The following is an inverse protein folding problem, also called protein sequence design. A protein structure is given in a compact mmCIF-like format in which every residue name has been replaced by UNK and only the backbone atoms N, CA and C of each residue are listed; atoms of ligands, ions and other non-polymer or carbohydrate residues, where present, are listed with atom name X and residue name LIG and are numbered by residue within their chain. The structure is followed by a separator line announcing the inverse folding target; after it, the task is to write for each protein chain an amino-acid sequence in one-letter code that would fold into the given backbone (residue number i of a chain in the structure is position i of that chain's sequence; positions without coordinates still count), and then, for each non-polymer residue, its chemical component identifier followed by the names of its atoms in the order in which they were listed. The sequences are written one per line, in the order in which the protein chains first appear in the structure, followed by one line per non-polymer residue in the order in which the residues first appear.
data_IF_162643231615
#
_entry.id   IF_162643231615
#
_cell.length_a   1.000
_cell.length_b   1.000
_cell.length_c   1.000
_cell.angle_alpha   90.00
_cell.angle_beta   90.00
_cell.angle_gamma   90.00
#
_symmetry.space_group_name_H-M   'P 1'
#
loop_
_entity.id
_entity.type
_entity.pdbx_description
1 polymer ?
#
# COMPACT_ATOMS: atom_id res chain seq x y z
N UNK A 1 -22.47 1.08 -19.65
CA UNK A 1 -21.33 1.07 -20.31
C UNK A 1 -20.11 1.68 -20.15
N UNK A 2 -19.91 2.85 -20.42
CA UNK A 2 -19.04 3.90 -20.32
C UNK A 2 -18.22 3.94 -19.41
N UNK A 3 -18.92 3.73 -17.98
CA UNK A 3 -17.82 4.11 -16.61
C UNK A 3 -17.05 3.14 -16.72
N UNK A 4 -17.16 1.88 -16.83
CA UNK A 4 -16.25 0.78 -16.38
C UNK A 4 -14.44 1.30 -17.34
N UNK A 5 -14.86 1.78 -18.69
CA UNK A 5 -13.37 1.64 -19.04
C UNK A 5 -12.86 2.74 -19.14
N UNK A 6 -13.50 3.35 -18.90
CA UNK A 6 -12.45 5.02 -18.05
C UNK A 6 -11.59 4.88 -16.67
N UNK A 7 -12.81 4.03 -15.70
CA UNK A 7 -12.37 3.53 -14.73
C UNK A 7 -10.41 2.64 -15.02
N UNK A 8 -10.91 1.21 -15.73
CA UNK A 8 -9.82 0.62 -16.15
C UNK A 8 -8.58 1.82 -16.80
N UNK A 9 -8.93 2.21 -17.79
CA UNK A 9 -7.60 3.03 -18.20
C UNK A 9 -6.99 3.90 -16.81
N UNK A 10 -7.70 4.57 -15.99
CA UNK A 10 -7.07 5.40 -15.12
C UNK A 10 -6.33 4.72 -13.61
N UNK A 11 -6.62 3.39 -13.84
CA UNK A 11 -6.29 2.57 -12.64
C UNK A 11 -4.97 2.18 -13.94
N UNK A 12 -4.71 1.40 -14.64
CA UNK A 12 -3.84 1.48 -15.67
C UNK A 12 -2.79 2.28 -15.58
N UNK A 13 -2.75 3.89 -15.95
CA UNK A 13 -2.04 4.75 -15.87
C UNK A 13 -1.53 4.92 -14.39
N UNK A 14 -2.41 4.82 -13.53
CA UNK A 14 -1.48 5.69 -12.45
C UNK A 14 -0.85 4.30 -12.12
N UNK A 15 -1.10 2.95 -12.11
CA UNK A 15 -0.49 1.69 -11.82
C UNK A 15 1.30 1.88 -12.25
N UNK A 16 1.22 2.22 -13.52
CA UNK A 16 1.99 2.59 -14.71
C UNK A 16 2.95 3.37 -14.16
N UNK A 17 2.33 4.54 -14.00
CA UNK A 17 3.19 5.61 -13.50
C UNK A 17 3.77 5.08 -11.67
N UNK A 18 3.40 5.14 -10.92
CA UNK A 18 3.83 4.38 -10.03
C UNK A 18 4.77 3.02 -9.91
N UNK A 19 4.61 2.60 -11.14
CA UNK A 19 6.00 1.40 -11.00
C UNK A 19 7.05 1.77 -12.16
N UNK A 20 6.90 3.22 -12.62
CA UNK A 20 8.13 4.07 -12.95
C UNK A 20 8.59 4.61 -12.03
N UNK A 21 7.85 4.87 -11.07
CA UNK A 21 8.29 5.90 -10.02
C UNK A 21 9.32 5.27 -8.96
N UNK A 22 8.70 3.64 -8.63
CA UNK A 22 9.70 2.81 -7.85
C UNK A 22 10.82 2.56 -9.04
N UNK A 23 11.01 2.31 -10.26
CA UNK A 23 11.92 1.62 -11.03
C UNK A 23 13.05 3.30 -10.81
N UNK A 24 12.68 4.61 -11.07
CA UNK A 24 13.45 5.58 -10.76
C UNK A 24 13.92 5.84 -9.59
N UNK A 25 13.19 5.39 -8.64
CA UNK A 25 13.63 5.55 -7.34
C UNK A 25 14.95 5.03 -6.84
N UNK A 26 14.80 3.84 -7.11
CA UNK A 26 16.18 2.85 -7.48
C UNK A 26 17.03 3.22 -8.09
N UNK A 27 17.57 4.69 -8.96
CA UNK A 27 18.28 5.21 -9.33
C UNK A 27 18.84 6.42 -8.39
N UNK A 28 18.25 6.09 -7.52
CA UNK A 28 18.48 7.49 -6.32
C UNK A 28 20.04 6.95 -5.65
N UNK A 29 21.17 7.87 -5.66
CA UNK A 29 22.46 7.16 -5.35
C UNK A 29 21.93 6.56 -3.81
N UNK A 30 22.39 5.32 -3.26
CA UNK A 30 22.11 4.27 -2.33
C UNK A 30 23.06 4.92 -1.35
N UNK A 31 22.57 4.67 -0.27
CA UNK A 31 23.30 5.06 0.53
C UNK A 31 24.52 3.79 0.91
N UNK A 32 25.55 4.51 1.24
CA UNK A 32 26.64 2.90 1.08
C UNK A 32 27.16 2.77 2.77
N UNK A 33 27.40 2.41 3.64
CA UNK A 33 27.25 1.77 4.68
C UNK A 33 28.45 0.33 4.85
N UNK A 34 29.30 0.63 4.71
CA UNK A 34 30.29 -0.69 4.82
C UNK A 34 30.79 -0.75 6.18
N UNK A 35 30.69 -2.33 6.41
CA UNK A 35 30.58 -4.06 5.47
C UNK A 35 28.84 -4.07 5.03
N UNK A 36 28.14 -3.29 5.89
CA UNK A 36 26.69 -4.18 5.96
C UNK A 36 26.20 -3.83 4.59
N UNK A 37 26.22 -2.88 4.24
CA UNK A 37 25.74 -2.51 2.06
C UNK A 37 25.13 -1.65 1.56
N UNK A 38 24.18 -1.84 0.70
CA UNK A 38 23.55 -0.31 0.26
C UNK A 38 22.04 -0.28 0.58
N UNK A 39 21.65 1.03 1.16
CA UNK A 39 20.19 1.42 1.38
C UNK A 39 19.75 1.92 0.33
N UNK A 40 18.39 1.33 -0.67
CA UNK A 40 17.60 1.91 -1.62
C UNK A 40 16.63 2.53 -0.81
N UNK A 41 15.94 3.84 -1.74
CA UNK A 41 14.73 4.47 -1.71
C UNK A 41 13.60 3.50 -2.11
N UNK A 42 13.56 2.63 -2.72
CA UNK A 42 12.44 2.27 -3.61
C UNK A 42 11.53 1.60 -2.34
N UNK A 43 11.81 1.19 -1.58
CA UNK A 43 10.88 0.12 -0.34
C UNK A 43 9.62 1.16 -0.33
N UNK A 44 10.02 2.61 0.52
CA UNK A 44 9.40 4.10 0.77
C UNK A 44 8.17 4.28 -0.53
N UNK A 45 8.34 3.97 -1.94
CA UNK A 45 7.26 4.33 -3.13
C UNK A 45 6.77 2.84 -2.93
N UNK A 46 6.84 1.72 -3.07
CA UNK A 46 6.60 0.78 -3.02
C UNK A 46 5.24 0.30 -1.91
N UNK A 47 5.68 0.53 -0.81
CA UNK A 47 4.77 0.82 0.54
C UNK A 47 3.52 2.01 0.13
N UNK A 48 4.13 3.13 -0.49
CA UNK A 48 2.79 4.27 -0.38
C UNK A 48 2.30 3.47 -1.83
N UNK A 49 2.36 2.75 -2.63
CA UNK A 49 1.49 2.20 -3.21
C UNK A 49 0.80 1.04 -2.68
N UNK A 50 1.27 0.56 -1.96
CA UNK A 50 0.12 -0.49 -1.14
C UNK A 50 -0.84 0.52 -0.58
N UNK A 51 -0.47 1.51 0.19
CA UNK A 51 -1.80 2.29 0.82
C UNK A 51 -2.69 2.55 -0.29
N UNK A 52 -2.08 3.19 -1.68
CA UNK A 52 -3.08 3.81 -2.83
C UNK A 52 -3.89 2.79 -3.65
N UNK A 53 -3.56 1.81 -3.45
CA UNK A 53 -3.68 0.50 -4.42
C UNK A 53 -3.88 -0.66 -3.90
N UNK A 54 -5.07 -1.34 -4.58
CA UNK A 54 -5.47 -2.70 -4.14
C UNK A 54 -4.61 -3.67 -4.31
N UNK A 55 -4.75 -4.75 -3.84
CA UNK A 55 -3.45 -5.99 -4.14
C UNK A 55 -2.62 -6.29 -4.82
N UNK A 56 -4.07 -6.13 -6.40
CA UNK A 56 -2.84 -6.94 -7.93
C UNK A 56 -2.43 -5.49 -8.34
N UNK A 57 -2.44 -3.88 -8.17
CA UNK A 57 -2.10 -3.33 -9.00
C UNK A 57 -0.68 -2.90 -7.75
N UNK A 58 -0.82 -3.25 -6.71
CA UNK A 58 0.42 -2.69 -6.08
C UNK A 58 1.23 -4.16 -6.42
N UNK A 59 0.80 -5.29 -6.70
CA UNK A 59 2.62 -6.48 -6.73
C UNK A 59 2.58 -6.06 -8.25
N UNK A 60 2.25 -5.24 -9.14
CA UNK A 60 3.06 -5.03 -10.12
C UNK A 60 3.54 -4.02 -10.07
N UNK A 61 3.12 -2.73 -9.22
CA UNK A 61 4.02 -1.94 -8.76
C UNK A 61 4.98 -1.91 -7.94
N UNK A 62 5.24 -2.78 -7.02
CA UNK A 62 6.35 -3.24 -6.61
C UNK A 62 6.90 -3.98 -7.44
N UNK A 63 6.69 -4.73 -7.83
CA UNK A 63 7.37 -6.54 -8.66
C UNK A 63 7.53 -5.65 -9.88
N UNK A 64 7.04 -5.05 -10.53
CA UNK A 64 7.76 -4.49 -11.82
C UNK A 64 8.45 -3.97 -12.13
N UNK A 65 8.09 -2.50 -10.57
CA UNK A 65 9.34 -1.25 -10.28
C UNK A 65 11.00 -1.94 -10.52
N UNK A 66 10.58 -2.94 -9.43
CA UNK A 66 12.01 -3.74 -8.96
C UNK A 66 12.53 -4.46 -10.31
N UNK A 67 11.92 -5.43 -10.93
CA UNK A 67 12.33 -6.16 -11.74
C UNK A 67 13.08 -5.12 -12.96
N UNK A 68 12.20 -4.32 -13.48
CA UNK A 68 12.81 -3.20 -14.43
C UNK A 68 14.09 -2.39 -14.02
N UNK A 69 13.82 -1.83 -13.04
CA UNK A 69 15.35 -1.24 -12.03
C UNK A 69 16.49 -2.29 -11.92
N UNK A 70 16.69 -3.45 -11.87
CA UNK A 70 17.33 -4.52 -11.73
C UNK A 70 17.92 -4.87 -13.31
N UNK A 71 16.84 -5.09 -14.01
CA UNK A 71 16.75 -5.12 -15.70
C UNK A 71 18.17 -3.96 -15.94
N UNK A 72 17.75 -3.09 -16.00
CA UNK A 72 18.25 -1.49 -16.66
C UNK A 72 19.77 -1.65 -15.98
N UNK A 73 19.89 -2.17 -14.57
CA UNK A 73 21.60 -2.05 -13.91
C UNK A 73 22.17 -3.34 -14.94
N UNK A 74 21.61 -4.23 -15.72
CA UNK A 74 22.21 -5.41 -16.00
C UNK A 74 21.93 -6.53 -14.83
N UNK A 75 21.58 -6.54 -13.62
CA UNK A 75 21.69 -7.13 -12.54
C UNK A 75 20.67 -8.60 -13.37
N UNK A 76 20.51 -9.24 -13.55
CA UNK A 76 20.08 -10.68 -14.00
C UNK A 76 19.78 -11.22 -13.11
N UNK A 77 20.76 -11.42 -12.47
CA UNK A 77 20.66 -12.74 -11.16
C UNK A 77 19.46 -12.36 -10.65
N UNK A 78 19.20 -10.87 -9.97
CA UNK A 78 18.28 -10.37 -9.22
C UNK A 78 16.91 -10.39 -9.52
N UNK A 79 16.53 -10.10 -10.86
CA UNK A 79 15.73 -9.27 -11.68
C UNK A 79 14.51 -9.88 -10.88
N UNK A 80 14.39 -11.64 -11.23
CA UNK A 80 13.11 -12.61 -11.19
C UNK A 80 13.45 -12.28 -9.26
N UNK A 81 13.67 -12.86 -8.53
CA UNK A 81 13.64 -12.59 -7.18
C UNK A 81 13.67 -11.38 -6.80
N UNK A 82 13.76 -10.03 -7.00
CA UNK A 82 13.28 -8.72 -6.76
C UNK A 82 11.94 -8.85 -7.33
N UNK A 83 11.12 -9.27 -8.22
CA UNK A 83 10.10 -8.99 -9.07
C UNK A 83 8.75 -9.98 -7.95
N UNK A 84 9.42 -11.07 -7.94
CA UNK A 84 8.76 -11.80 -6.73
C UNK A 84 8.77 -11.24 -5.14
N UNK A 85 10.06 -11.15 -4.62
CA UNK A 85 9.99 -10.57 -2.97
C UNK A 85 8.88 -9.17 -3.05
N UNK A 86 9.32 -8.36 -3.84
CA UNK A 86 8.98 -6.81 -3.95
C UNK A 86 7.40 -7.21 -4.48
N UNK A 87 6.92 -7.73 -5.33
CA UNK A 87 5.62 -8.13 -5.70
C UNK A 87 4.91 -8.80 -4.58
N UNK A 88 5.10 -10.15 -3.81
CA UNK A 88 4.68 -10.43 -2.69
C UNK A 88 4.18 -9.78 -1.55
N UNK A 89 5.45 -8.91 -1.16
CA UNK A 89 5.40 -7.98 -0.23
C UNK A 89 4.13 -6.81 -0.66
N UNK A 90 4.35 -6.47 -1.60
CA UNK A 90 3.49 -5.40 -1.80
C UNK A 90 2.09 -6.19 -2.02
N UNK A 91 1.73 -6.98 -2.60
CA UNK A 91 0.04 -8.09 -2.48
C UNK A 91 -0.08 -7.96 -1.53
N UNK A 92 0.69 -8.45 -0.34
CA UNK A 92 0.34 -9.18 1.28
C UNK A 92 -0.11 -7.63 1.92
N UNK A 93 0.88 -6.22 1.78
CA UNK A 93 0.74 -5.41 2.34
C UNK A 93 -0.94 -4.75 2.35
N UNK A 94 -0.62 -4.73 0.54
CA UNK A 94 -1.62 -4.04 0.47
C UNK A 94 -3.45 -4.91 0.69
N UNK A 95 -3.25 -6.21 0.43
CA UNK A 95 -4.29 -7.36 1.12
C UNK A 95 -4.06 -7.35 2.11
N UNK A 96 -3.58 -6.57 3.46
CA UNK A 96 -4.25 -6.82 5.01
C UNK A 96 -4.36 -5.09 4.97
N UNK A 97 -3.95 -4.30 4.35
CA UNK A 97 -4.73 -2.61 4.28
C UNK A 97 -5.98 -2.62 4.02
N UNK A 98 -6.41 -3.34 2.89
CA UNK A 98 -7.66 -3.13 2.50
C UNK A 98 -8.51 -4.25 2.42
N UNK A 99 -8.62 -5.52 2.73
CA UNK A 99 -9.56 -6.49 3.12
C UNK A 99 -9.46 -7.31 4.44
N UNK A 100 -8.51 -7.08 5.09
CA UNK A 100 -8.47 -7.77 6.72
C UNK A 100 -8.95 -6.45 7.59
N UNK A 101 -8.23 -5.09 7.59
CA UNK A 101 -8.21 -3.90 8.14
C UNK A 101 -9.03 -2.50 7.50
N UNK A 102 -10.04 -2.93 6.60
CA UNK A 102 -10.68 -1.86 5.69
C UNK A 102 -11.47 -0.71 6.88
N UNK A 103 -11.54 -1.28 7.95
CA UNK A 103 -12.64 -0.05 8.80
C UNK A 103 -11.43 0.92 9.66
N UNK A 104 -10.20 -0.08 10.13
CA UNK A 104 -8.99 0.52 10.94
C UNK A 104 -7.85 1.02 10.30
N UNK A 105 -7.94 2.02 9.71
CA UNK A 105 -7.26 3.08 9.19
C UNK A 105 -6.12 3.84 10.04
N UNK A 106 -6.17 2.94 11.09
CA UNK A 106 -5.10 3.89 12.22
C UNK A 106 -4.04 3.08 11.91
N UNK A 107 -2.91 4.90 11.93
CA UNK A 107 -1.19 4.34 11.79
C UNK A 107 -0.75 2.82 12.86
N UNK A 108 -1.39 1.98 13.66
CA UNK A 108 -0.56 1.11 14.22
C UNK A 108 -1.08 0.14 13.69
N UNK A 109 -2.54 -0.01 12.59
CA UNK A 109 -2.52 -1.23 11.70
C UNK A 109 -1.98 -1.44 10.74
N UNK A 110 -1.60 0.13 9.98
CA UNK A 110 -0.86 0.41 8.92
C UNK A 110 0.81 -0.24 9.33
N UNK A 111 1.26 0.19 10.17
CA UNK A 111 2.44 -0.89 10.55
C UNK A 111 2.79 -1.33 10.90
N UNK A 112 1.56 -2.15 11.10
CA UNK A 112 2.06 -4.05 11.31
C UNK A 112 1.51 -4.77 10.32
N UNK A 113 0.94 -4.03 8.84
CA UNK A 113 0.81 -4.48 7.85
C UNK A 113 2.03 -4.65 7.48
N UNK A 114 2.35 -3.14 7.19
CA UNK A 114 4.57 -3.10 6.34
C UNK A 114 4.83 -3.89 6.98
N UNK A 115 4.93 -4.49 8.82
CA UNK A 115 6.21 -5.26 9.55
C UNK A 115 6.00 -6.27 9.08
N UNK A 116 4.70 -6.84 8.58
CA UNK A 116 4.56 -7.80 7.34
C UNK A 116 5.23 -8.23 6.37
N UNK A 117 4.92 -7.20 5.63
CA UNK A 117 5.83 -7.11 4.29
C UNK A 117 7.39 -6.63 4.32
N UNK A 118 8.07 -6.31 5.45
CA UNK A 118 8.92 -6.05 5.76
C UNK A 118 9.61 -7.47 6.39
N UNK A 119 9.35 -8.18 6.81
CA UNK A 119 9.75 -9.44 6.99
C UNK A 119 9.78 -10.63 5.92
N UNK A 120 8.82 -10.31 4.69
CA UNK A 120 9.09 -10.88 3.46
C UNK A 120 10.28 -10.71 2.78
N UNK A 121 10.66 -9.49 2.56
CA UNK A 121 11.84 -8.69 1.57
C UNK A 121 13.13 -9.48 2.42
N UNK A 122 13.23 -9.15 3.82
CA UNK A 122 14.40 -9.50 4.53
C UNK A 122 14.58 -11.11 4.36
N UNK A 123 13.53 -11.69 4.49
CA UNK A 123 13.53 -13.55 4.65
C UNK A 123 14.08 -13.72 3.06
N UNK A 124 13.07 -13.02 2.18
CA UNK A 124 13.37 -13.28 0.78
C UNK A 124 14.27 -13.22 0.32
N UNK A 125 15.68 -11.54 0.01
CA UNK A 125 16.98 -12.05 -0.27
C UNK A 125 17.71 -12.45 0.80
N UNK A 126 17.27 -13.10 1.86
CA UNK A 126 17.95 -13.57 2.72
C UNK A 126 18.16 -15.05 2.23
N UNK A 127 17.19 -15.91 1.80
CA UNK A 127 17.37 -17.06 0.77
C UNK A 127 17.70 -16.80 -0.69
N UNK A 128 17.78 -15.77 -1.36
CA UNK A 128 18.27 -15.13 -2.90
C UNK A 128 19.64 -15.16 -2.46
N UNK A 129 20.48 -15.17 -1.61
CA UNK A 129 21.05 -14.69 -0.84
C UNK A 129 22.17 -15.61 -1.06
N UNK A 130 21.68 -17.08 -0.85
CA UNK A 130 21.79 -18.30 -0.43
C UNK A 130 21.93 -19.40 -1.31
N UNK A 131 20.55 -19.28 -1.80
CA UNK A 131 20.24 -19.93 -2.93
C UNK A 131 20.41 -19.63 -4.48
N UNK A 132 20.20 -18.43 -4.65
CA UNK A 132 20.72 -18.12 -6.10
C UNK A 132 21.84 -17.57 -6.45
N UNK A 133 22.00 -16.62 -5.51
CA UNK A 133 23.98 -16.04 -5.96
C UNK A 133 24.62 -17.16 -4.84
N UNK A 134 24.51 -17.76 -4.45
CA UNK A 134 25.39 -18.87 -3.34
C UNK A 134 26.41 -18.52 -2.98
N UNK A 135 26.47 -17.05 -2.12
CA UNK A 135 27.39 -16.39 -1.74
C UNK A 135 27.44 -16.85 0.11
N UNK A 136 26.81 -18.20 0.55
CA UNK A 136 27.09 -18.51 1.85
C UNK A 136 26.17 -17.71 2.55
N UNK A 137 25.83 -18.55 4.17
CA UNK A 137 25.87 -17.78 4.86
C UNK A 137 25.78 -16.65 5.69
N UNK A 138 27.35 -16.72 5.72
CA UNK A 138 27.84 -15.35 6.78
C UNK A 138 27.59 -14.13 5.47
N UNK A 139 27.71 -13.89 4.26
CA UNK A 139 27.31 -12.86 3.29
C UNK A 139 25.96 -12.59 3.59
N UNK A 140 24.99 -13.41 3.89
CA UNK A 140 23.57 -12.89 3.59
C UNK A 140 23.11 -12.54 5.20
N UNK A 141 23.92 -13.04 5.94
CA UNK A 141 24.06 -12.44 7.52
C UNK A 141 24.97 -10.89 7.65
N UNK A 142 25.83 -10.71 7.21
CA UNK A 142 26.25 -9.48 7.50
C UNK A 142 25.79 -8.23 6.43
N UNK A 143 24.49 -8.83 5.28
CA UNK A 143 23.94 -8.13 4.29
C UNK A 143 22.73 -7.90 4.88
N UNK A 144 21.84 -8.71 5.65
CA UNK A 144 20.62 -8.66 6.94
C UNK A 144 20.30 -7.15 7.58
N UNK A 145 21.33 -6.66 8.04
CA UNK A 145 21.20 -5.32 8.44
C UNK A 145 20.80 -4.33 7.55
N UNK A 146 21.20 -4.03 6.75
CA UNK A 146 20.78 -3.13 5.47
C UNK A 146 19.53 -2.92 5.21
N UNK A 147 19.33 -4.66 5.06
CA UNK A 147 17.84 -4.74 4.61
C UNK A 147 17.10 -4.62 5.75
N UNK A 148 17.23 -4.49 7.01
CA UNK A 148 16.97 -3.97 7.79
C UNK A 148 16.32 -2.02 8.15
N UNK A 149 17.71 -1.63 8.09
CA UNK A 149 17.72 -0.44 7.64
C UNK A 149 16.31 0.11 6.66
N UNK A 150 16.58 -0.48 5.58
CA UNK A 150 16.33 0.07 4.07
C UNK A 150 14.54 0.07 4.42
N UNK A 151 14.20 -1.48 4.72
CA UNK A 151 12.53 -1.82 5.04
C UNK A 151 12.12 -0.35 6.10
N UNK A 152 12.81 0.05 7.23
CA UNK A 152 12.22 0.27 8.32
C UNK A 152 12.19 1.80 7.67
N UNK A 153 13.69 2.37 7.28
CA UNK A 153 13.42 3.99 6.30
C UNK A 153 12.22 4.19 5.58
N UNK A 154 11.86 2.95 4.63
CA UNK A 154 11.04 2.85 3.61
C UNK A 154 9.67 2.79 4.02
N UNK A 155 8.81 2.08 5.27
CA UNK A 155 7.86 2.33 6.25
C UNK A 155 7.85 3.58 6.65
N UNK A 156 8.80 4.24 7.15
CA UNK A 156 8.45 5.88 8.14
C UNK A 156 8.35 6.70 6.90
N UNK A 157 8.73 6.47 5.99
CA UNK A 157 8.84 7.62 4.97
C UNK A 157 7.27 7.13 4.19
N UNK A 158 6.53 5.78 4.23
CA UNK A 158 5.33 5.41 3.81
C UNK A 158 4.52 5.96 4.93
N UNK A 159 4.35 5.68 5.73
CA UNK A 159 3.02 6.07 7.12
C UNK A 159 3.29 8.20 7.32
N UNK A 160 4.90 8.51 7.16
CA UNK A 160 5.15 10.10 7.18
C UNK A 160 4.41 10.37 5.87
N UNK A 161 4.16 10.13 4.66
CA UNK A 161 3.60 10.47 3.47
C UNK A 161 1.56 10.57 3.86
N UNK A 162 1.75 8.86 3.97
CA UNK A 162 0.00 9.21 4.15
C UNK A 162 -0.70 9.71 5.14
N UNK A 163 0.06 9.67 6.40
CA UNK A 163 -0.59 10.17 7.74
C UNK A 163 -0.32 11.64 7.91
N UNK A 164 0.88 11.78 7.57
CA UNK A 164 1.59 13.49 7.74
C UNK A 164 0.70 14.21 6.61
N UNK A 165 0.97 13.65 5.37
CA UNK A 165 0.45 14.70 4.55
C UNK A 165 -0.51 14.77 3.89
N UNK A 166 -1.34 13.88 4.82
CA UNK A 166 -2.63 13.54 4.28
C UNK A 166 -3.09 13.14 2.64
N UNK A 167 -2.18 12.53 2.49
CA UNK A 167 -2.00 12.24 0.42
C UNK A 167 -3.45 11.48 0.52
N UNK A 168 -3.78 10.37 1.37
CA UNK A 168 -4.99 9.77 0.55
C UNK A 168 -5.69 10.50 0.08
N UNK A 169 -6.12 11.71 1.78
CA UNK A 169 -7.07 12.26 1.65
C UNK A 169 -7.52 13.54 0.45
N UNK A 170 -5.67 14.44 0.25
CA UNK A 170 -5.81 14.89 -1.10
C UNK A 170 -5.89 14.53 -1.88
N UNK A 171 -5.23 13.54 -2.30
CA UNK A 171 -5.53 12.93 -4.08
C UNK A 171 -7.47 12.33 -4.13
N UNK A 172 -8.40 11.60 -3.05
CA UNK A 172 -9.41 11.02 -3.45
C UNK A 172 -10.29 12.86 -3.34
N UNK A 173 -10.05 13.78 -2.68
CA UNK A 173 -10.39 15.15 -2.84
C UNK A 173 -10.73 15.84 -4.68
N UNK A 174 -9.09 15.14 -4.96
CA UNK A 174 -9.24 15.72 -6.19
C UNK A 174 -9.79 14.87 -7.12
N UNK A 175 -10.19 13.82 -6.92
CA UNK A 175 -10.61 13.00 -8.38
C UNK A 175 -9.63 12.00 -9.09
N UNK A 176 -8.34 12.37 -8.55
CA UNK A 176 -7.34 11.86 -9.14
C UNK A 176 -7.09 10.40 -8.52
N UNK A 177 -7.39 9.59 -7.76
CA UNK A 177 -7.41 8.23 -7.23
C UNK A 177 -8.56 7.38 -8.25
N UNK A 178 -9.22 6.83 -9.09
CA UNK A 178 -9.69 5.96 -9.13
C UNK A 178 -10.11 5.75 -7.67
N UNK A 179 -11.51 6.00 -7.50
CA UNK A 179 -12.18 5.16 -6.23
C UNK A 179 -12.12 4.19 -6.48
N UNK A 180 -11.14 3.18 -5.74
CA UNK A 180 -11.06 1.79 -5.26
C UNK A 180 -12.33 1.99 -4.07
N UNK A 181 -13.27 1.31 -4.84
CA UNK A 181 -14.44 1.11 -4.68
C UNK A 181 -14.19 0.91 -3.15
N UNK A 182 -13.58 1.03 -1.81
CA UNK A 182 -14.46 0.46 -0.75
C UNK A 182 -15.69 0.25 -0.72
N UNK A 183 -16.31 -1.23 -1.34
CA UNK A 183 -17.83 -1.38 -1.36
C UNK A 183 -18.19 -0.71 -0.17
N UNK A 184 -18.91 0.54 -0.52
CA UNK A 184 -19.86 0.97 1.12
C UNK A 184 -20.63 -0.10 1.05
N UNK A 185 -20.25 -0.73 2.30
CA UNK A 185 -20.64 -2.59 2.50
C UNK A 185 -22.34 -1.92 2.64
N UNK A 186 -23.09 -3.29 2.44
CA UNK A 186 -25.29 -2.51 2.41
C UNK A 186 -25.32 -2.88 3.79
N UNK A 187 -24.40 -2.83 5.10
CA UNK A 187 -24.70 -2.05 6.70
C UNK A 187 -24.32 -1.19 6.73
N UNK A 188 -23.32 -0.13 5.97
CA UNK A 188 -22.86 1.02 5.95
C UNK A 188 -24.33 1.76 5.66
N UNK A 189 -25.31 1.06 4.61
CA UNK A 189 -26.46 1.92 4.09
C UNK A 189 -27.37 1.60 4.94
N UNK A 190 -27.79 0.51 5.81
CA UNK A 190 -28.48 0.08 6.60
C UNK A 190 -28.55 1.15 7.77
N UNK A 191 -26.92 0.95 7.92
CA UNK A 191 -27.01 2.27 10.02
C UNK A 191 -27.55 3.64 9.49
N UNK A 192 -27.13 4.14 7.71
CA UNK A 192 -27.63 5.75 8.00
C UNK A 192 -29.35 5.62 7.33
N UNK A 193 -29.83 4.41 7.12
CA UNK A 193 -31.38 3.83 6.71
C UNK A 193 -32.30 3.64 8.27
N UNK A 194 -31.19 3.69 9.16
CA UNK A 194 -31.76 2.98 10.70
C UNK A 194 -31.55 4.36 11.65
N UNK A 195 -30.98 4.96 10.95
CA UNK A 195 -30.66 6.50 11.77
C UNK A 195 -31.55 7.72 11.39
N UNK A 196 -32.02 7.27 9.85
CA UNK A 196 -32.99 8.33 9.12
C UNK A 196 -33.98 8.14 9.98
N UNK A 197 -34.60 6.92 9.86
CA UNK A 197 -35.80 6.16 10.08
C UNK A 197 -36.39 6.70 11.33
N UNK A 198 -35.41 6.39 12.77
CA UNK A 198 -35.46 7.13 14.27
C UNK A 198 -35.72 8.53 14.11
N UNK A 199 -35.27 9.42 13.06
CA UNK A 199 -35.20 10.75 13.24
C UNK A 199 -36.43 10.97 12.86
N UNK A 200 -36.91 10.50 11.74
CA UNK A 200 -38.62 10.82 11.00
C UNK A 200 -39.53 9.77 11.71
N UNK A 201 -39.33 9.22 13.02
CA UNK A 201 -40.08 8.60 14.08
C UNK A 201 -40.32 9.43 15.11
N UNK A 202 -39.04 10.25 15.51
CA UNK A 202 -39.03 11.35 16.47
C UNK A 202 -40.22 12.78 16.33
N UNK A 203 -39.55 13.01 14.72
CA UNK A 203 -40.66 14.01 14.32
C UNK A 203 -41.65 13.89 14.17
N UNK A 204 -42.26 12.46 14.13
CA UNK A 204 -43.85 12.30 14.24
C UNK A 204 -44.58 12.21 15.30
N UNK A 205 -43.83 12.03 16.70
CA UNK A 205 -44.00 11.42 17.85
C UNK A 205 -44.18 12.82 18.58
N UNK A 206 -43.33 14.01 17.67
CA UNK A 206 -43.54 15.12 18.44
C UNK A 206 -45.14 15.89 17.71
N UNK A 207 -44.80 15.59 16.95
CA UNK A 207 -46.21 16.77 16.59
C UNK A 207 -47.33 15.94 16.78
N UNK A 208 -47.27 14.97 17.06
CA UNK A 208 -48.69 14.45 17.33
C UNK A 208 -49.34 14.78 18.97
N UNK A 209 -47.98 14.97 19.94
CA UNK A 209 -47.98 15.81 21.31
C UNK A 209 -49.01 17.39 21.47
N UNK A 210 -48.53 17.92 20.25
CA UNK A 210 -49.13 19.63 20.08
C UNK A 210 -50.40 19.32 19.53
N UNK A 211 -51.24 18.53 18.91
CA UNK A 211 -52.23 18.72 18.67
C UNK A 211 -53.93 18.47 19.84
N UNK A 212 -53.07 18.04 21.11
CA UNK A 212 -54.18 17.59 21.82
C UNK A 212 -54.41 18.67 23.10
N UNK A 213 -53.63 19.77 22.69
CA UNK A 213 -54.29 20.96 23.85
C UNK A 213 -54.65 22.43 23.69
N UNK A 214 -55.75 22.07 22.27
CA UNK A 214 -57.09 22.83 22.15
C UNK A 214 -58.17 22.16 22.30
N UNK A 215 -58.78 22.06 23.54
CA UNK A 215 -60.06 22.22 23.76
C UNK A 215 -60.78 22.59 25.13
#
# INVERSE_FOLDING_TARGET
MKKSTAFTTRLITFTAMMTALVMVSGFIPPLEIPPIGRIYWCDGVIFLGCFLFAPLPSFIIGGMGTFLYDLLLGNTVMMLPSLVIHGLQAFIVSFLLHKVFPKKQEPLFAFSACLVGAAIVIAGYFLTRILVQNRGLDYALIRMPSDVIQEAAGIAAALLICYGLRLKTALTKSGLLPEVSVRKNSWEKQDLSSDKKEEITEENTSDDKNDGKEI
#
